data_IF_368541107218
#
_entry.id   IF_368541107218
#
_cell.length_a   1.000
_cell.length_b   1.000
_cell.length_c   1.000
_cell.angle_alpha   90.00
_cell.angle_beta   90.00
_cell.angle_gamma   90.00
#
_symmetry.space_group_name_H-M   'P 1'
#
loop_
_entity.id
_entity.type
_entity.pdbx_description
1 polymer ?
#
# COMPACT_ATOMS: atom_id res chain seq x y z
N UNK A 1 -12.48 -10.31 46.71
CA UNK A 1 -12.24 -11.30 45.70
C UNK A 1 -13.20 -11.11 44.49
N UNK A 2 -14.21 -10.33 44.31
CA UNK A 2 -15.28 -9.98 43.45
C UNK A 2 -14.73 -9.04 42.21
N UNK A 3 -14.18 -7.92 42.88
CA UNK A 3 -13.57 -7.06 41.69
C UNK A 3 -12.24 -7.96 40.97
N UNK A 4 -11.38 -9.00 41.50
CA UNK A 4 -10.53 -9.73 40.74
C UNK A 4 -11.05 -10.48 39.27
N UNK A 5 -12.09 -11.21 39.63
CA UNK A 5 -12.91 -11.80 38.63
C UNK A 5 -13.53 -11.01 37.31
N UNK A 6 -13.97 -9.72 38.09
CA UNK A 6 -14.96 -8.65 37.22
C UNK A 6 -13.13 -7.87 36.19
N UNK A 7 -12.21 -8.16 36.74
CA UNK A 7 -10.95 -7.47 36.13
C UNK A 7 -10.44 -8.51 34.92
N UNK A 8 -10.71 -10.38 35.60
CA UNK A 8 -10.56 -10.90 34.51
C UNK A 8 -11.50 -11.23 33.49
N UNK A 9 -12.75 -11.07 33.56
CA UNK A 9 -13.80 -10.91 32.45
C UNK A 9 -13.43 -9.36 31.43
N UNK A 10 -13.65 -8.27 32.15
CA UNK A 10 -13.18 -7.23 31.55
C UNK A 10 -11.59 -7.20 30.35
N UNK A 11 -10.60 -7.64 30.82
CA UNK A 11 -9.43 -8.09 30.13
C UNK A 11 -9.43 -8.87 29.31
N UNK A 12 -10.23 -9.80 29.48
CA UNK A 12 -10.81 -10.89 28.28
C UNK A 12 -11.38 -10.20 26.85
N UNK A 13 -12.62 -9.31 27.70
CA UNK A 13 -13.25 -9.10 26.79
C UNK A 13 -12.39 -7.43 25.43
N UNK A 14 -11.03 -7.15 26.47
CA UNK A 14 -10.36 -6.27 26.18
C UNK A 14 -9.30 -6.68 24.95
N UNK A 15 -9.05 -7.51 25.16
CA UNK A 15 -7.92 -8.73 24.54
C UNK A 15 -8.63 -9.32 23.41
N UNK A 16 -9.64 -9.81 23.55
CA UNK A 16 -10.58 -10.35 21.74
C UNK A 16 -10.80 -9.04 21.32
N UNK A 17 -11.09 -7.91 21.89
CA UNK A 17 -11.53 -6.71 20.50
C UNK A 17 -10.15 -6.60 20.59
N UNK A 18 -8.86 -5.92 20.94
CA UNK A 18 -7.73 -6.15 20.11
C UNK A 18 -7.61 -6.93 19.32
N UNK A 19 -6.97 -8.06 19.80
CA UNK A 19 -6.91 -9.17 18.64
C UNK A 19 -7.81 -8.98 17.29
N UNK A 20 -9.05 -8.91 17.38
CA UNK A 20 -9.31 -8.27 16.09
C UNK A 20 -9.48 -6.90 15.68
N UNK A 21 -8.96 -6.17 16.25
CA UNK A 21 -8.67 -5.02 15.78
C UNK A 21 -7.26 -5.04 14.91
N UNK A 22 -6.43 -6.00 15.69
CA UNK A 22 -4.90 -5.63 15.05
C UNK A 22 -5.04 -6.98 13.44
N UNK A 23 -5.83 -7.85 13.66
CA UNK A 23 -6.47 -8.41 12.18
C UNK A 23 -7.30 -7.51 11.44
N UNK A 24 -8.11 -6.69 11.74
CA UNK A 24 -8.80 -5.48 11.16
C UNK A 24 -7.63 -4.27 10.18
N UNK A 25 -6.58 -4.21 11.12
CA UNK A 25 -5.31 -3.27 11.40
C UNK A 25 -4.47 -3.73 9.66
N UNK A 26 -4.26 -5.24 9.96
CA UNK A 26 -3.54 -5.77 8.77
C UNK A 26 -4.35 -5.97 7.43
N UNK A 27 -5.59 -6.13 7.64
CA UNK A 27 -6.00 -6.25 6.06
C UNK A 27 -6.23 -5.00 5.46
N UNK A 28 -6.49 -3.69 6.06
CA UNK A 28 -6.13 -2.61 6.04
C UNK A 28 -5.25 -2.21 5.35
N UNK A 29 -3.52 -2.59 6.05
CA UNK A 29 -2.64 -2.38 5.61
C UNK A 29 -2.37 -2.78 3.86
N UNK A 30 -2.80 -4.39 3.90
CA UNK A 30 -2.99 -4.68 2.80
C UNK A 30 -3.20 -4.20 1.50
N UNK A 31 -5.10 -3.42 2.16
CA UNK A 31 -5.37 -2.62 0.93
C UNK A 31 -5.17 -1.71 0.52
N UNK A 32 -4.44 -0.93 1.37
CA UNK A 32 -4.13 0.58 1.20
C UNK A 32 -2.40 0.27 0.53
N UNK A 33 -2.29 -0.39 0.41
CA UNK A 33 -0.85 -0.64 -0.26
C UNK A 33 -1.58 -1.01 -1.76
N UNK A 34 -2.17 -2.09 -1.81
CA UNK A 34 -2.69 -2.07 -3.05
C UNK A 34 -3.34 -0.88 -4.01
N UNK A 35 -4.20 0.14 -3.27
CA UNK A 35 -5.01 1.14 -3.51
C UNK A 35 -3.58 1.93 -3.71
N UNK A 36 -2.84 2.48 -2.77
CA UNK A 36 -1.53 2.81 -3.30
C UNK A 36 -0.49 2.67 -4.56
N UNK A 37 -0.54 1.62 -4.82
CA UNK A 37 0.28 1.00 -6.24
C UNK A 37 -0.50 1.09 -7.35
N UNK A 38 -2.05 1.10 -7.25
CA UNK A 38 -2.67 0.83 -8.05
C UNK A 38 -2.81 2.62 -8.58
N UNK A 39 -2.85 3.55 -7.86
CA UNK A 39 -2.87 5.26 -7.81
C UNK A 39 -1.65 5.12 -8.37
N UNK A 40 -0.59 4.69 -8.33
CA UNK A 40 0.73 5.32 -8.65
C UNK A 40 1.12 4.73 -10.22
N UNK A 41 0.47 3.35 -10.67
CA UNK A 41 0.31 3.01 -11.78
C UNK A 41 -0.75 3.87 -12.63
N UNK A 42 -1.99 4.52 -12.25
CA UNK A 42 -2.71 5.19 -12.68
C UNK A 42 -2.24 6.78 -13.25
N UNK A 43 -1.40 6.96 -11.99
CA UNK A 43 -0.80 8.35 -12.23
C UNK A 43 0.40 8.45 -13.05
N UNK A 44 1.02 7.25 -13.07
CA UNK A 44 2.01 7.44 -14.30
C UNK A 44 1.31 7.45 -15.69
N UNK A 45 0.05 6.70 -15.89
CA UNK A 45 -0.87 6.60 -17.28
C UNK A 45 -1.14 8.65 -17.69
N UNK A 46 -0.97 9.15 -16.53
CA UNK A 46 -1.78 10.67 -16.40
C UNK A 46 -0.55 10.92 -17.33
N UNK A 47 0.53 11.11 -16.31
CA UNK A 47 1.94 11.77 -16.45
C UNK A 47 2.07 11.47 -18.28
N UNK A 48 2.08 10.72 -18.60
CA UNK A 48 2.46 10.01 -20.30
C UNK A 48 1.35 10.82 -20.85
N UNK A 49 0.12 10.81 -20.88
CA UNK A 49 -0.87 11.60 -21.34
C UNK A 49 -0.69 12.61 -21.46
N UNK A 50 -0.23 13.61 -20.58
CA UNK A 50 -0.31 14.84 -19.83
C UNK A 50 0.82 15.63 -21.07
N UNK A 51 2.14 14.73 -20.53
CA UNK A 51 3.33 15.26 -21.44
C UNK A 51 3.37 14.79 -22.85
N UNK A 52 2.12 14.05 -23.63
CA UNK A 52 2.34 14.05 -25.33
C UNK A 52 1.44 15.12 -25.73
N UNK A 53 0.42 15.23 -24.56
CA UNK A 53 -0.28 16.65 -24.93
C UNK A 53 0.61 18.21 -24.86
N UNK A 54 1.41 18.15 -23.65
CA UNK A 54 2.03 19.27 -23.64
C UNK A 54 2.94 19.44 -24.81
N UNK A 55 3.69 18.19 -26.04
CA UNK A 55 4.99 17.91 -26.76
C UNK A 55 3.72 18.51 -27.78
N UNK A 56 2.30 17.89 -27.91
CA UNK A 56 1.64 18.47 -29.01
C UNK A 56 1.21 20.47 -29.06
N UNK A 57 1.29 20.67 -27.90
CA UNK A 57 0.94 22.47 -27.41
C UNK A 57 2.63 23.43 -28.09
N UNK A 58 3.13 22.37 -27.73
CA UNK A 58 4.73 22.72 -27.69
C UNK A 58 5.26 23.52 -26.92
N UNK A 59 4.31 23.36 -25.37
CA UNK A 59 4.78 23.62 -24.06
C UNK A 59 6.58 23.49 -23.78
N UNK A 60 6.87 24.39 -23.45
CA UNK A 60 8.64 23.88 -23.00
C UNK A 60 8.59 23.17 -21.75
N UNK A 61 7.96 22.91 -20.77
CA UNK A 61 7.78 21.87 -19.68
C UNK A 61 7.83 20.61 -20.23
N UNK A 62 6.90 19.93 -21.28
CA UNK A 62 7.38 19.15 -21.58
C UNK A 62 9.13 18.26 -22.37
N UNK A 63 9.34 19.15 -21.98
CA UNK A 63 11.45 18.51 -22.67
C UNK A 63 11.73 18.25 -21.27
N UNK A 64 10.98 18.52 -19.68
CA UNK A 64 11.77 18.58 -18.62
C UNK A 64 12.41 16.51 -18.13
N UNK A 65 13.46 16.39 -18.40
CA UNK A 65 14.29 15.43 -18.09
C UNK A 65 13.56 14.55 -16.93
N UNK A 66 12.70 15.05 -15.91
CA UNK A 66 12.58 14.42 -14.53
C UNK A 66 11.02 13.94 -15.10
N UNK A 67 10.52 13.76 -16.03
CA UNK A 67 8.87 13.83 -16.55
C UNK A 67 9.23 12.58 -16.95
N UNK A 68 10.56 12.37 -17.84
CA UNK A 68 11.01 10.46 -18.20
C UNK A 68 11.15 9.76 -16.58
N UNK A 69 11.54 10.19 -15.16
CA UNK A 69 11.60 9.22 -14.39
C UNK A 69 10.60 8.74 -13.79
N UNK A 70 9.30 9.91 -13.88
CA UNK A 70 7.89 9.60 -13.63
C UNK A 70 7.17 8.57 -14.65
N UNK A 71 7.89 8.55 -15.42
CA UNK A 71 7.18 7.74 -16.71
C UNK A 71 7.64 5.87 -16.61
N UNK A 72 8.53 5.98 -15.35
CA UNK A 72 9.14 4.08 -15.53
C UNK A 72 8.22 3.59 -15.03
N UNK A 73 7.67 2.10 -15.24
CA UNK A 73 6.87 1.47 -15.28
C UNK A 73 6.63 1.05 -13.76
N UNK A 74 5.87 1.15 -13.46
CA UNK A 74 5.28 0.51 -11.69
C UNK A 74 4.27 -0.44 -11.80
N UNK A 75 4.28 -1.84 -12.21
CA UNK A 75 3.66 -2.53 -12.24
C UNK A 75 3.12 -3.09 -10.41
N UNK A 76 1.90 -2.46 -10.30
CA UNK A 76 1.36 -2.86 -8.92
C UNK A 76 1.56 -4.59 -8.50
N UNK A 77 0.90 -5.49 -9.26
CA UNK A 77 1.08 -6.75 -9.44
C UNK A 77 2.26 -7.46 -8.88
N UNK A 78 3.56 -6.95 -10.22
CA UNK A 78 4.78 -7.14 -9.37
C UNK A 78 5.35 -6.48 -8.26
N UNK A 79 5.11 -5.70 -7.35
CA UNK A 79 5.15 -5.44 -6.58
C UNK A 79 4.43 -6.00 -5.12
N UNK A 80 3.42 -6.27 -5.55
CA UNK A 80 2.72 -7.33 -4.88
C UNK A 80 3.42 -8.96 -4.68
N UNK A 81 3.75 -9.16 -6.04
CA UNK A 81 4.75 -10.77 -6.15
C UNK A 81 5.87 -10.66 -5.08
N UNK A 82 6.22 -9.82 -5.32
CA UNK A 82 7.76 -9.23 -4.50
C UNK A 82 7.59 -9.09 -2.97
N UNK A 83 6.64 -8.74 -2.47
CA UNK A 83 6.89 -8.61 -0.99
C UNK A 83 5.97 -9.93 -0.21
N UNK A 84 5.11 -10.61 -1.45
CA UNK A 84 4.71 -12.22 -0.96
C UNK A 84 5.64 -12.95 -0.81
N UNK A 85 6.94 -13.28 -2.01
CA UNK A 85 8.27 -13.19 -2.09
C UNK A 85 9.20 -13.37 -0.67
N UNK A 86 9.15 -11.87 -0.14
CA UNK A 86 10.16 -12.01 0.75
C UNK A 86 9.18 -11.87 2.17
N UNK A 87 8.04 -12.30 2.62
CA UNK A 87 6.88 -12.05 3.43
C UNK A 87 7.43 -14.18 4.01
N UNK A 88 7.95 -14.65 2.57
CA UNK A 88 7.44 -16.47 2.65
C UNK A 88 9.16 -16.77 2.54
N UNK A 89 9.74 -15.68 2.82
CA UNK A 89 11.46 -16.02 3.30
C UNK A 89 11.18 -15.38 4.24
N UNK A 90 10.60 -14.67 5.29
CA UNK A 90 10.77 -14.42 6.49
C UNK A 90 9.73 -14.95 7.54
N UNK A 91 9.02 -15.66 6.81
CA UNK A 91 8.02 -16.70 7.27
C UNK A 91 8.07 -18.11 7.63
N UNK A 92 8.83 -18.29 6.41
CA UNK A 92 9.14 -19.17 5.94
C UNK A 92 10.63 -20.19 6.74
N UNK A 93 11.37 -19.03 7.15
CA UNK A 93 12.98 -19.06 7.79
C UNK A 93 12.86 -19.57 9.53
N UNK A 94 11.46 -19.38 9.82
CA UNK A 94 11.57 -20.27 11.73
C UNK A 94 10.47 -21.34 10.81
#
# INVERSE_FOLDING_TARGET
MFASVEAIFLSTFVLISQNRMAEQADKRADLDLQASLLAEHEVMRLVTLVKQIAQRLEIEASRNPELEELEKDVRPEKVLDALEENERRITGAK
#
